data_IF_896352235277
#
_entry.id   IF_896352235277
#
_cell.length_a   1.000
_cell.length_b   1.000
_cell.length_c   1.000
_cell.angle_alpha   90.00
_cell.angle_beta   90.00
_cell.angle_gamma   90.00
#
_symmetry.space_group_name_H-M   'P 1'
#
loop_
_entity.id
_entity.type
_entity.pdbx_description
1 polymer ?
#
# COMPACT_ATOMS: atom_id res chain seq x y z
N UNK A 1 -10.35 -21.30 -42.48
CA UNK A 1 -9.09 -22.35 -42.10
C UNK A 1 -8.48 -21.12 -41.09
N UNK A 2 -8.18 -20.88 -39.80
CA UNK A 2 -7.74 -20.02 -39.23
C UNK A 2 -7.60 -20.57 -38.00
N UNK A 3 -7.32 -21.31 -37.61
CA UNK A 3 -6.25 -22.25 -36.21
C UNK A 3 -5.00 -21.70 -35.96
N UNK A 4 -5.01 -20.70 -35.63
CA UNK A 4 -3.29 -20.07 -35.27
C UNK A 4 -3.42 -20.34 -33.83
N UNK A 5 -2.25 -21.77 -33.69
CA UNK A 5 -2.09 -22.00 -32.29
C UNK A 5 -1.50 -21.29 -31.49
N UNK A 6 -2.02 -20.66 -30.09
CA UNK A 6 -1.05 -20.19 -29.53
C UNK A 6 0.27 -20.24 -29.30
N UNK A 7 1.47 -19.27 -29.66
CA UNK A 7 2.76 -19.92 -29.84
C UNK A 7 3.26 -18.96 -28.35
N UNK A 8 3.57 -19.53 -27.15
CA UNK A 8 4.02 -19.04 -26.21
C UNK A 8 5.26 -17.82 -26.24
N UNK A 9 5.28 -16.90 -25.98
CA UNK A 9 6.86 -16.32 -26.12
C UNK A 9 8.07 -16.98 -25.06
N UNK A 10 9.20 -17.28 -25.62
CA UNK A 10 9.89 -17.48 -24.73
C UNK A 10 10.08 -16.42 -23.34
N UNK A 11 9.95 -17.62 -22.35
CA UNK A 11 10.59 -17.10 -20.48
C UNK A 11 11.78 -16.41 -20.72
N UNK A 12 12.10 -15.29 -20.47
CA UNK A 12 13.44 -14.98 -20.11
C UNK A 12 13.77 -15.30 -18.80
N UNK A 13 14.69 -16.58 -18.58
CA UNK A 13 15.19 -17.25 -17.42
C UNK A 13 16.03 -16.09 -16.45
N UNK A 14 14.89 -15.61 -15.95
CA UNK A 14 15.27 -15.61 -14.59
C UNK A 14 16.06 -16.34 -13.37
N UNK A 15 17.71 -16.63 -14.00
CA UNK A 15 18.14 -17.32 -12.83
C UNK A 15 18.62 -16.17 -11.83
N UNK A 16 18.22 -16.60 -10.67
CA UNK A 16 18.46 -15.28 -9.71
C UNK A 16 19.31 -16.54 -8.51
N UNK A 17 20.54 -16.44 -8.96
CA UNK A 17 21.68 -16.97 -8.17
C UNK A 17 21.62 -17.01 -6.51
N UNK A 18 20.98 -17.84 -6.30
CA UNK A 18 20.61 -17.75 -4.02
C UNK A 18 22.32 -17.81 -3.69
N UNK A 19 22.46 -16.86 -3.22
CA UNK A 19 23.48 -16.41 -2.29
C UNK A 19 23.99 -17.13 -1.68
N UNK A 20 24.85 -17.97 -0.88
CA UNK A 20 24.94 -18.88 -0.21
C UNK A 20 25.12 -18.16 1.73
N UNK A 21 24.55 -17.85 2.18
CA UNK A 21 24.33 -17.05 3.51
C UNK A 21 24.25 -18.38 4.56
N UNK A 22 25.58 -18.65 5.30
CA UNK A 22 25.87 -19.40 6.13
C UNK A 22 25.10 -19.20 7.99
N UNK A 23 23.75 -19.68 8.01
CA UNK A 23 23.55 -19.96 8.98
C UNK A 23 22.65 -21.34 10.27
N UNK A 24 23.83 -21.58 10.84
CA UNK A 24 23.56 -22.54 11.95
C UNK A 24 21.88 -23.07 11.74
N UNK A 25 21.93 -24.57 11.46
CA UNK A 25 21.19 -25.16 11.48
C UNK A 25 20.40 -25.82 12.80
N UNK A 26 19.73 -25.29 13.55
CA UNK A 26 18.51 -24.99 15.05
C UNK A 26 17.52 -25.95 14.01
N UNK A 27 17.68 -27.74 14.03
CA UNK A 27 16.57 -28.68 13.83
C UNK A 27 15.60 -28.53 14.91
N UNK A 28 14.45 -27.69 14.22
CA UNK A 28 13.02 -27.59 14.87
C UNK A 28 12.30 -28.10 13.58
N UNK A 29 11.88 -29.58 13.85
CA UNK A 29 11.28 -30.30 12.69
C UNK A 29 9.95 -29.67 12.96
N UNK A 30 9.42 -28.56 12.29
CA UNK A 30 8.46 -27.68 12.61
C UNK A 30 7.55 -28.36 11.42
N UNK A 31 6.32 -28.36 11.75
CA UNK A 31 5.03 -29.09 10.62
C UNK A 31 5.41 -27.72 9.71
N UNK A 32 5.85 -28.11 8.52
CA UNK A 32 6.66 -27.00 7.58
C UNK A 32 5.27 -26.55 7.01
N UNK A 33 4.35 -25.46 7.30
CA UNK A 33 3.48 -24.73 6.77
C UNK A 33 4.33 -23.38 5.79
N UNK A 34 5.35 -23.94 4.96
CA UNK A 34 6.00 -22.83 4.18
C UNK A 34 5.87 -23.23 2.58
N UNK A 35 4.92 -24.51 2.04
CA UNK A 35 4.10 -24.87 1.02
C UNK A 35 3.62 -23.53 0.51
N UNK A 36 4.33 -23.35 -0.33
CA UNK A 36 3.51 -22.48 -1.26
C UNK A 36 3.35 -22.99 -2.79
N UNK A 37 2.46 -23.78 -2.86
CA UNK A 37 2.46 -24.15 -4.49
C UNK A 37 2.90 -23.52 -5.48
N UNK A 38 3.80 -23.51 -6.34
CA UNK A 38 4.09 -23.32 -7.52
C UNK A 38 3.47 -23.14 -8.75
N UNK A 39 2.07 -22.65 -8.01
CA UNK A 39 1.27 -22.03 -9.43
C UNK A 39 1.55 -21.66 -10.94
N UNK A 40 2.66 -21.42 -11.18
CA UNK A 40 3.18 -20.88 -12.26
C UNK A 40 3.86 -21.70 -13.29
N UNK A 41 3.76 -22.92 -12.61
CA UNK A 41 4.45 -24.37 -13.36
C UNK A 41 3.62 -25.33 -13.62
N UNK A 42 2.34 -25.08 -13.12
CA UNK A 42 0.74 -25.75 -13.01
C UNK A 42 1.19 -27.02 -12.48
N UNK A 43 1.78 -26.67 -11.31
CA UNK A 43 2.43 -27.92 -10.72
C UNK A 43 1.51 -27.58 -9.30
N UNK A 44 -0.19 -28.70 -9.27
CA UNK A 44 -0.90 -28.26 -8.63
C UNK A 44 -0.56 -29.49 -7.18
N UNK A 45 0.55 -30.03 -7.52
CA UNK A 45 1.11 -31.33 -6.79
C UNK A 45 1.91 -30.74 -5.55
N UNK A 46 1.06 -31.39 -4.32
CA UNK A 46 1.91 -30.74 -2.63
C UNK A 46 2.70 -31.93 -2.31
N UNK A 47 3.42 -32.21 -3.02
CA UNK A 47 4.83 -33.52 -2.75
C UNK A 47 4.65 -33.57 -1.12
N UNK A 48 4.91 -32.39 -0.30
CA UNK A 48 5.05 -31.96 1.24
C UNK A 48 4.27 -32.57 2.05
N UNK A 49 3.48 -33.64 1.73
CA UNK A 49 2.59 -34.64 2.27
C UNK A 49 3.38 -35.89 2.68
N UNK A 50 3.28 -36.42 4.75
CA UNK A 50 3.65 -37.36 4.75
C UNK A 50 2.10 -38.24 4.40
N UNK A 51 2.60 -39.35 4.28
CA UNK A 51 1.65 -40.16 4.28
C UNK A 51 0.36 -40.80 4.82
N UNK A 52 0.18 -40.53 6.65
CA UNK A 52 -1.19 -40.28 7.46
C UNK A 52 -1.70 -39.17 6.73
N UNK A 53 -1.19 -38.15 6.31
CA UNK A 53 -2.34 -36.59 5.30
C UNK A 53 -2.66 -37.38 4.50
N UNK A 54 -1.73 -37.69 3.54
CA UNK A 54 -2.93 -38.48 2.31
C UNK A 54 -3.55 -39.56 2.46
N UNK A 55 -3.74 -40.55 3.55
CA UNK A 55 -4.86 -41.12 3.99
C UNK A 55 -5.70 -41.03 4.98
N UNK A 56 -5.51 -39.78 5.21
CA UNK A 56 -6.84 -39.20 6.29
C UNK A 56 -7.62 -38.02 5.01
N UNK A 57 -6.35 -37.49 3.83
CA UNK A 57 -7.67 -37.04 3.06
C UNK A 57 -8.72 -38.02 1.94
N UNK A 58 -7.66 -38.80 1.60
CA UNK A 58 -9.06 -40.31 0.96
C UNK A 58 -9.67 -40.50 1.98
N UNK A 59 -9.93 -41.09 2.79
CA UNK A 59 -10.95 -41.48 3.89
C UNK A 59 -11.71 -40.30 4.03
N UNK A 60 -11.54 -39.44 4.05
CA UNK A 60 -12.70 -37.70 3.94
C UNK A 60 -13.38 -37.75 2.85
N UNK A 61 -12.22 -38.25 2.02
CA UNK A 61 -13.10 -37.93 0.35
C UNK A 61 -13.85 -38.78 0.38
N UNK A 62 -13.54 -40.55 0.90
CA UNK A 62 -14.39 -41.56 0.18
C UNK A 62 -15.57 -41.55 1.37
N UNK A 63 -15.56 -40.67 2.55
CA UNK A 63 -16.64 -40.94 3.21
C UNK A 63 -17.70 -39.82 2.78
N UNK A 64 -17.68 -38.69 1.95
CA UNK A 64 -18.28 -37.37 1.68
C UNK A 64 -18.81 -38.23 0.30
N UNK A 65 -17.80 -38.72 -0.87
CA UNK A 65 -18.46 -39.25 -1.74
C UNK A 65 -19.49 -40.25 -1.50
N UNK A 66 -19.38 -41.40 -0.48
CA UNK A 66 -20.46 -42.51 -0.09
C UNK A 66 -21.61 -41.63 0.55
N UNK A 67 -21.42 -40.40 0.96
CA UNK A 67 -22.60 -40.21 1.49
C UNK A 67 -23.23 -38.86 0.50
N UNK A 68 -22.56 -38.61 -0.49
CA UNK A 68 -23.31 -38.31 -1.75
C UNK A 68 -24.18 -39.23 -2.44
N UNK A 69 -23.53 -40.36 -2.30
CA UNK A 69 -24.06 -40.95 -3.55
C UNK A 69 -25.55 -41.72 -2.72
N UNK A 70 -25.34 -41.84 -1.59
CA UNK A 70 -26.98 -42.49 -0.70
C UNK A 70 -27.61 -41.48 -0.84
N UNK A 71 -27.07 -40.27 -0.66
CA UNK A 71 -28.44 -38.82 -0.58
C UNK A 71 -28.42 -38.62 -2.24
N UNK A 72 -28.22 -39.37 -3.12
CA UNK A 72 -28.96 -38.97 -4.37
C UNK A 72 -30.39 -39.94 -4.80
N UNK A 73 -31.39 -38.81 -5.24
CA UNK A 73 -30.84 -38.34 -6.14
C UNK A 73 -31.07 -36.65 -5.37
N UNK A 74 -30.81 -36.04 -4.08
CA UNK A 74 -31.88 -34.79 -3.95
C UNK A 74 -29.79 -33.73 -3.75
N UNK A 75 -28.92 -34.96 -3.84
CA UNK A 75 -27.58 -34.38 -4.15
C UNK A 75 -26.69 -34.25 -5.58
N UNK A 76 -27.64 -34.61 -6.28
CA UNK A 76 -27.14 -34.36 -7.72
C UNK A 76 -26.96 -32.59 -8.32
N UNK A 77 -28.54 -32.22 -7.47
CA UNK A 77 -29.04 -30.67 -8.58
C UNK A 77 -27.91 -29.74 -7.27
N UNK A 78 -27.05 -30.11 -6.31
CA UNK A 78 -25.89 -29.48 -5.97
C UNK A 78 -24.62 -29.30 -6.14
N UNK A 79 -24.38 -30.86 -6.57
CA UNK A 79 -22.94 -31.43 -7.38
C UNK A 79 -22.48 -31.19 -8.54
N UNK A 80 -24.08 -31.18 -9.39
CA UNK A 80 -23.35 -30.69 -11.13
C UNK A 80 -23.41 -29.35 -11.15
N UNK A 81 -22.52 -28.50 -11.19
CA UNK A 81 -22.56 -27.31 -12.01
C UNK A 81 -22.18 -27.04 -13.33
N UNK A 82 -23.13 -26.53 -14.31
CA UNK A 82 -22.60 -26.28 -15.73
C UNK A 82 -22.04 -24.78 -15.36
N UNK A 83 -21.09 -24.69 -16.51
CA UNK A 83 -20.15 -23.32 -16.34
C UNK A 83 -20.34 -23.05 -17.95
N UNK A 84 -20.19 -22.17 -18.43
CA UNK A 84 -20.22 -21.50 -19.43
C UNK A 84 -18.79 -21.82 -19.87
N UNK A 85 -18.53 -21.24 -21.62
CA UNK A 85 -17.36 -21.43 -22.29
C UNK A 85 -16.63 -20.05 -21.94
N UNK A 86 -16.99 -19.42 -21.55
CA UNK A 86 -15.99 -18.08 -20.84
C UNK A 86 -15.14 -17.78 -19.53
N UNK A 87 -16.06 -18.75 -18.68
CA UNK A 87 -15.46 -18.43 -17.38
C UNK A 87 -14.77 -20.19 -17.63
N UNK A 88 -13.86 -20.11 -16.17
CA UNK A 88 -13.53 -21.16 -15.59
C UNK A 88 -13.83 -21.25 -13.85
N UNK A 89 -13.57 -23.00 -13.53
CA UNK A 89 -13.77 -22.30 -11.48
C UNK A 89 -12.59 -23.31 -11.57
N UNK A 90 -12.51 -22.42 -10.34
CA UNK A 90 -10.94 -22.88 -9.69
C UNK A 90 -11.64 -23.59 -8.63
N UNK A 91 -11.31 -24.95 -8.06
CA UNK A 91 -11.66 -25.70 -6.78
C UNK A 91 -10.85 -25.59 -5.90
N UNK A 92 -11.00 -25.57 -4.77
CA UNK A 92 -10.01 -26.26 -3.34
C UNK A 92 -10.89 -27.00 -2.95
N UNK A 93 -10.18 -28.09 -2.58
CA UNK A 93 -11.31 -29.71 -2.20
C UNK A 93 -10.23 -29.72 -0.89
N UNK A 94 -10.36 -29.41 0.30
CA UNK A 94 -9.74 -29.87 1.74
C UNK A 94 -8.81 -28.64 2.10
N UNK A 95 -9.14 -27.00 1.31
CA UNK A 95 -8.20 -26.49 0.82
C UNK A 95 -6.96 -26.37 0.47
N UNK A 96 -7.05 -27.11 -0.83
CA UNK A 96 -5.79 -27.61 -1.30
C UNK A 96 -6.21 -27.21 -3.12
N UNK A 97 -5.36 -26.29 -3.92
CA UNK A 97 -5.73 -26.17 -5.04
C UNK A 97 -6.12 -27.16 -5.89
N UNK A 98 -6.83 -27.19 -6.74
CA UNK A 98 -7.06 -28.10 -8.16
C UNK A 98 -7.22 -27.50 -9.24
N UNK A 99 -6.55 -28.16 -10.05
CA UNK A 99 -6.41 -27.96 -11.41
C UNK A 99 -7.63 -27.28 -11.90
N UNK A 100 -7.49 -26.02 -12.81
CA UNK A 100 -9.02 -25.21 -13.34
C UNK A 100 -10.09 -25.64 -13.92
N UNK A 101 -11.22 -26.25 -13.96
CA UNK A 101 -12.05 -27.04 -14.58
C UNK A 101 -12.28 -25.91 -15.77
N UNK A 102 -12.53 -26.74 -17.11
CA UNK A 102 -13.09 -26.38 -18.34
C UNK A 102 -14.51 -25.63 -18.10
N UNK A 103 -15.29 -25.47 -19.02
CA UNK A 103 -16.58 -25.14 -19.44
C UNK A 103 -17.30 -26.68 -19.58
N UNK A 104 -18.39 -26.65 -19.37
CA UNK A 104 -19.05 -27.73 -19.21
C UNK A 104 -19.56 -28.31 -18.10
N UNK A 105 -20.41 -29.00 -17.56
CA UNK A 105 -20.93 -29.65 -16.23
C UNK A 105 -19.15 -30.10 -15.82
N UNK A 106 -19.24 -29.41 -14.35
CA UNK A 106 -17.89 -30.05 -13.68
C UNK A 106 -18.84 -30.06 -12.68
N UNK A 107 -18.43 -31.38 -11.65
CA UNK A 107 -18.80 -32.17 -10.43
C UNK A 107 -17.66 -31.28 -9.47
N UNK A 108 -18.52 -30.65 -8.15
CA UNK A 108 -18.32 -30.27 -7.35
C UNK A 108 -18.75 -30.79 -6.44
N UNK A 109 -18.27 -31.29 -5.11
CA UNK A 109 -18.76 -31.94 -3.90
C UNK A 109 -18.72 -30.89 -2.82
N UNK A 110 -19.97 -31.54 -2.46
CA UNK A 110 -20.77 -30.58 -1.47
C UNK A 110 -19.67 -30.64 0.11
N UNK A 111 -19.44 -29.69 1.24
CA UNK A 111 -18.92 -29.40 1.87
C UNK A 111 -17.88 -29.36 2.13
N UNK A 112 -17.03 -30.35 1.26
CA UNK A 112 -15.39 -30.30 1.01
C UNK A 112 -14.29 -29.68 -0.38
N UNK A 113 -15.49 -28.94 -1.44
CA UNK A 113 -15.18 -28.43 -2.31
C UNK A 113 -15.60 -26.85 -2.30
N UNK A 114 -14.36 -26.10 -2.24
CA UNK A 114 -15.06 -24.73 -2.54
C UNK A 114 -14.74 -24.16 -4.05
N UNK A 115 -15.14 -23.85 -4.48
CA UNK A 115 -15.35 -23.19 -6.08
C UNK A 115 -15.65 -21.55 -6.23
N UNK A 116 -14.55 -20.93 -7.35
CA UNK A 116 -15.61 -19.86 -7.95
C UNK A 116 -15.28 -19.95 -8.92
N UNK A 117 -15.86 -18.72 -9.40
CA UNK A 117 -16.14 -18.94 -11.12
C UNK A 117 -15.07 -17.40 -11.49
N UNK A 118 -14.43 -17.86 -12.47
CA UNK A 118 -13.68 -16.95 -13.42
C UNK A 118 -13.36 -16.37 -14.19
N UNK A 119 -13.84 -15.49 -14.75
CA UNK A 119 -14.44 -14.65 -16.04
C UNK A 119 -13.35 -14.58 -16.87
N UNK A 120 -12.95 -15.60 -17.84
CA UNK A 120 -11.87 -15.09 -18.85
C UNK A 120 -11.97 -14.25 -19.62
N UNK A 121 -13.27 -13.13 -20.17
CA UNK A 121 -13.49 -11.88 -20.73
C UNK A 121 -12.70 -10.53 -20.67
N UNK A 122 -12.10 -9.89 -21.45
CA UNK A 122 -11.87 -8.87 -21.35
C UNK A 122 -12.97 -8.07 -20.45
N UNK A 123 -12.51 -7.27 -19.32
CA UNK A 123 -13.03 -6.45 -18.40
C UNK A 123 -12.44 -5.12 -18.52
N UNK A 124 -13.14 -3.76 -18.80
CA UNK A 124 -12.84 -2.44 -18.24
C UNK A 124 -12.64 -2.32 -16.56
N UNK A 125 -12.00 -1.33 -16.42
CA UNK A 125 -12.13 -0.47 -14.90
C UNK A 125 -11.61 1.27 -15.44
N UNK A 126 -12.33 1.94 -14.94
CA UNK A 126 -11.83 3.53 -14.74
C UNK A 126 -11.16 3.89 -13.26
N UNK A 127 -10.08 4.55 -13.54
CA UNK A 127 -9.14 4.96 -12.72
C UNK A 127 -9.90 6.52 -12.26
N UNK A 128 -10.38 6.98 -11.15
CA UNK A 128 -10.84 7.91 -10.84
C UNK A 128 -9.51 9.10 -11.29
N UNK A 129 -9.99 10.58 -12.12
CA UNK A 129 -9.17 11.50 -12.48
C UNK A 129 -8.22 11.71 -11.30
N UNK A 130 -7.14 11.70 -10.89
CA UNK A 130 -5.83 12.44 -9.68
C UNK A 130 -5.30 13.53 -10.21
N UNK A 131 -5.27 14.39 -9.30
CA UNK A 131 -4.41 15.27 -9.60
C UNK A 131 -2.63 15.42 -9.75
N UNK A 132 -2.19 15.48 -10.72
CA UNK A 132 -0.35 14.91 -10.49
C UNK A 132 0.42 16.19 -11.11
N UNK A 133 1.13 16.36 -10.65
CA UNK A 133 2.37 17.61 -10.76
C UNK A 133 3.07 16.95 -11.30
N UNK A 134 3.64 18.00 -12.88
CA UNK A 134 4.51 17.21 -13.51
C UNK A 134 6.23 17.66 -13.66
N UNK A 135 6.76 17.38 -14.64
CA UNK A 135 8.29 17.69 -14.07
C UNK A 135 8.23 19.16 -14.30
N UNK A 136 7.80 19.74 -15.11
CA UNK A 136 7.52 21.58 -15.45
C UNK A 136 6.70 21.92 -14.53
N UNK A 137 6.39 21.33 -13.08
CA UNK A 137 5.25 22.39 -12.49
C UNK A 137 4.01 22.69 -12.97
N UNK A 138 3.47 21.75 -13.77
CA UNK A 138 2.19 21.80 -14.74
C UNK A 138 1.51 20.83 -13.78
N UNK A 139 0.18 21.41 -13.41
CA UNK A 139 -0.72 20.66 -12.51
C UNK A 139 -2.25 20.05 -13.78
N UNK A 140 -2.25 18.87 -13.59
CA UNK A 140 -2.89 17.93 -14.80
C UNK A 140 -4.14 17.37 -13.90
N UNK A 141 -5.01 17.38 -14.28
CA UNK A 141 -5.82 15.73 -13.99
C UNK A 141 -6.03 15.13 -14.69
N UNK A 142 -5.87 13.81 -14.56
CA UNK A 142 -5.16 12.66 -15.72
C UNK A 142 -6.30 11.57 -14.58
N UNK A 143 -7.28 10.83 -15.44
CA UNK A 143 -7.31 9.35 -14.84
C UNK A 143 -6.74 8.42 -16.81
N UNK A 144 -7.50 7.37 -15.91
CA UNK A 144 -7.56 6.18 -17.28
C UNK A 144 -8.78 5.01 -16.81
N UNK A 145 -8.49 5.12 -18.31
CA UNK A 145 -9.63 3.39 -18.74
C UNK A 145 -8.89 2.21 -18.75
N UNK A 146 -8.68 1.24 -18.24
CA UNK A 146 -8.04 0.03 -18.14
C UNK A 146 -8.59 -1.25 -19.40
N UNK A 147 -8.37 -1.88 -19.86
CA UNK A 147 -9.03 -2.94 -20.38
C UNK A 147 -7.86 -4.24 -19.87
N UNK A 148 -8.04 -4.93 -19.20
CA UNK A 148 -7.52 -6.43 -19.20
C UNK A 148 -8.34 -7.83 -18.57
N UNK A 149 -7.81 -9.02 -19.53
CA UNK A 149 -8.66 -9.87 -19.35
C UNK A 149 -7.69 -10.59 -18.59
N UNK A 150 -8.14 -11.95 -17.60
CA UNK A 150 -7.55 -13.08 -17.03
C UNK A 150 -7.30 -14.11 -17.81
N UNK A 151 -5.52 -14.25 -18.04
CA UNK A 151 -4.80 -15.61 -18.15
C UNK A 151 -5.07 -16.61 -17.90
N UNK A 152 -4.90 -16.69 -16.45
CA UNK A 152 -4.55 -17.53 -15.27
C UNK A 152 -5.60 -17.76 -14.30
N UNK A 153 -7.05 -18.47 -14.35
CA UNK A 153 -7.74 -17.77 -13.34
C UNK A 153 -7.52 -18.28 -11.95
N UNK A 154 -6.58 -19.43 -11.70
CA UNK A 154 -5.84 -19.96 -10.61
C UNK A 154 -5.12 -19.21 -9.67
N UNK A 155 -4.18 -18.21 -10.79
CA UNK A 155 -3.37 -17.34 -9.90
C UNK A 155 -4.77 -15.80 -9.58
N UNK A 156 -5.27 -15.67 -10.51
CA UNK A 156 -6.27 -14.75 -10.16
C UNK A 156 -6.90 -14.40 -8.73
N UNK A 157 -7.25 -15.86 -8.24
CA UNK A 157 -7.58 -15.86 -7.12
C UNK A 157 -6.70 -16.03 -5.92
N UNK A 158 -5.81 -17.00 -5.83
CA UNK A 158 -4.82 -17.64 -5.09
C UNK A 158 -3.68 -16.11 -4.59
N UNK A 159 -3.28 -15.36 -5.30
CA UNK A 159 -2.20 -13.95 -5.72
C UNK A 159 -3.02 -13.33 -4.68
N UNK A 160 -4.12 -12.66 -4.98
CA UNK A 160 -4.85 -11.55 -5.05
C UNK A 160 -5.93 -11.29 -4.12
N UNK A 161 -6.25 -10.95 -2.53
CA UNK A 161 -7.86 -11.11 -2.00
C UNK A 161 -8.87 -11.08 -3.35
N UNK A 162 -8.36 -9.52 -3.43
CA UNK A 162 -9.47 -8.52 -4.74
C UNK A 162 -8.60 -7.95 -5.53
N UNK A 163 -9.14 -8.67 -6.39
CA UNK A 163 -8.31 -8.68 -7.70
C UNK A 163 -8.40 -7.19 -8.32
N UNK A 164 -9.45 -6.46 -8.40
CA UNK A 164 -10.33 -5.16 -9.26
C UNK A 164 -9.50 -3.87 -8.31
N UNK A 165 -9.64 -4.16 -6.85
CA UNK A 165 -9.07 -2.78 -6.19
C UNK A 165 -7.64 -3.11 -5.89
N UNK A 166 -6.48 -4.13 -6.17
CA UNK A 166 -5.12 -3.82 -6.32
C UNK A 166 -4.73 -3.65 -7.61
N UNK A 167 -5.63 -4.28 -8.74
CA UNK A 167 -5.10 -3.43 -9.99
C UNK A 167 -5.21 -2.30 -10.09
N UNK A 168 -6.46 -1.32 -9.63
CA UNK A 168 -6.65 0.01 -9.84
C UNK A 168 -5.35 0.44 -8.78
N UNK A 169 -5.40 0.17 -7.65
CA UNK A 169 -4.33 0.87 -7.10
C UNK A 169 -2.82 0.72 -8.01
N UNK A 170 -2.17 -0.33 -8.36
CA UNK A 170 -0.95 -0.62 -8.97
C UNK A 170 -0.96 0.48 -10.02
N UNK A 171 -1.94 0.52 -11.18
CA UNK A 171 -2.33 0.98 -12.40
C UNK A 171 -2.36 2.50 -11.87
N UNK A 172 -2.97 3.06 -10.77
CA UNK A 172 -2.88 4.53 -10.53
C UNK A 172 -1.80 4.58 -9.61
N UNK A 173 -0.85 3.86 -9.25
CA UNK A 173 0.89 4.82 -9.08
C UNK A 173 1.92 4.46 -10.11
N UNK A 174 1.29 3.35 -11.21
CA UNK A 174 2.11 3.07 -12.59
C UNK A 174 1.86 4.95 -13.15
N UNK A 175 0.56 5.12 -13.47
CA UNK A 175 -0.17 6.09 -14.00
C UNK A 175 0.69 7.49 -13.59
N UNK A 176 0.31 7.51 -12.27
CA UNK A 176 1.03 8.51 -11.09
C UNK A 176 2.72 8.83 -11.65
N UNK A 177 3.43 7.61 -11.19
CA UNK A 177 4.75 7.94 -11.65
C UNK A 177 5.33 7.83 -12.49
N UNK A 178 4.63 7.93 -14.10
CA UNK A 178 5.04 7.64 -15.45
C UNK A 178 4.51 9.13 -15.44
N UNK A 179 3.85 10.08 -15.42
CA UNK A 179 2.85 11.65 -15.58
C UNK A 179 4.23 12.46 -14.96
N UNK A 180 4.44 11.74 -13.59
CA UNK A 180 5.41 13.10 -12.76
C UNK A 180 6.56 13.15 -13.65
N UNK A 181 7.21 12.35 -14.20
CA UNK A 181 8.61 12.37 -15.02
C UNK A 181 8.58 13.01 -16.32
N UNK A 182 7.45 13.09 -16.73
CA UNK A 182 7.04 14.16 -18.38
C UNK A 182 6.59 15.57 -17.95
N UNK A 183 6.63 15.92 -19.15
CA UNK A 183 6.68 17.52 -19.18
C UNK A 183 4.63 17.38 -19.47
N UNK A 184 4.31 18.19 -18.93
CA UNK A 184 2.51 18.49 -19.35
C UNK A 184 2.37 18.48 -21.04
N UNK A 185 2.73 18.75 -21.88
CA UNK A 185 3.27 19.13 -23.16
C UNK A 185 3.41 18.31 -23.88
N UNK A 186 4.24 17.19 -23.80
CA UNK A 186 4.81 15.62 -24.12
C UNK A 186 3.67 14.78 -23.49
N UNK A 187 3.25 14.76 -22.28
CA UNK A 187 1.74 13.98 -22.22
C UNK A 187 1.08 14.31 -23.49
N UNK A 188 0.52 15.44 -23.58
CA UNK A 188 -0.84 15.73 -24.53
C UNK A 188 -0.32 15.26 -26.06
N UNK A 189 1.10 15.50 -26.48
CA UNK A 189 1.92 15.61 -27.80
C UNK A 189 1.93 13.77 -27.90
N UNK A 190 2.32 13.54 -26.92
CA UNK A 190 2.75 11.69 -26.91
C UNK A 190 1.93 10.95 -26.43
N UNK A 191 0.87 11.13 -26.05
CA UNK A 191 -0.33 10.11 -25.27
C UNK A 191 -0.28 8.94 -25.63
N UNK A 192 0.01 8.28 -27.38
CA UNK A 192 -0.23 7.08 -27.45
C UNK A 192 1.44 6.17 -26.97
N UNK A 193 2.23 6.93 -26.97
CA UNK A 193 3.48 6.26 -26.31
C UNK A 193 3.66 5.94 -25.04
N UNK A 194 2.86 7.12 -24.61
CA UNK A 194 2.90 6.96 -22.94
C UNK A 194 1.69 5.99 -22.33
N UNK A 195 0.70 5.62 -23.26
CA UNK A 195 -0.68 4.39 -22.91
C UNK A 195 -0.16 3.33 -23.23
N UNK A 196 1.00 3.07 -24.38
CA UNK A 196 1.92 1.56 -24.24
C UNK A 196 2.89 1.57 -23.60
N UNK A 197 4.01 2.53 -23.35
CA UNK A 197 4.56 2.31 -22.00
C UNK A 197 3.90 1.99 -20.68
N UNK A 198 3.19 2.68 -20.57
CA UNK A 198 2.11 2.02 -19.54
C UNK A 198 1.41 1.15 -19.47
N UNK A 199 0.83 0.59 -20.05
CA UNK A 199 0.32 -0.64 -20.41
C UNK A 199 1.51 -1.68 -20.34
N UNK A 200 2.68 -2.07 -20.80
CA UNK A 200 3.52 -2.31 -20.48
C UNK A 200 4.22 -2.67 -18.89
N UNK A 201 4.42 -1.35 -18.55
CA UNK A 201 4.41 -1.36 -16.55
C UNK A 201 3.82 -2.12 -15.73
N UNK A 202 2.63 -1.60 -15.98
CA UNK A 202 1.14 -2.34 -15.53
C UNK A 202 1.44 -3.77 -15.74
N UNK A 203 1.15 -4.05 -16.96
CA UNK A 203 1.31 -5.69 -17.23
C UNK A 203 2.58 -6.27 -16.72
N UNK A 204 3.30 -6.07 -16.65
CA UNK A 204 5.02 -6.82 -15.78
C UNK A 204 4.40 -6.56 -14.07
N UNK A 205 3.93 -6.01 -13.72
CA UNK A 205 3.19 -5.72 -12.53
C UNK A 205 2.32 -7.06 -12.00
N UNK A 206 1.19 -7.12 -12.89
CA UNK A 206 -0.03 -7.60 -13.15
C UNK A 206 0.15 -8.93 -13.57
N UNK A 207 1.12 -9.47 -14.31
CA UNK A 207 1.83 -10.86 -14.56
C UNK A 207 1.63 -11.87 -13.57
N UNK A 208 1.96 -11.48 -12.95
CA UNK A 208 2.26 -12.55 -11.03
C UNK A 208 0.64 -12.53 -10.32
N UNK A 209 -0.71 -11.72 -10.98
CA UNK A 209 -1.81 -12.10 -10.46
C UNK A 209 -2.47 -12.44 -11.78
N UNK A 210 -1.91 -13.44 -12.99
CA UNK A 210 -2.69 -14.15 -13.53
C UNK A 210 -3.47 -13.19 -14.77
N UNK A 211 -3.07 -11.71 -14.74
CA UNK A 211 -3.71 -11.15 -15.90
C UNK A 211 -2.78 -10.37 -16.96
N UNK A 212 -3.45 -10.01 -18.09
CA UNK A 212 -2.70 -9.34 -19.18
C UNK A 212 -3.41 -8.19 -18.80
N UNK A 213 -2.95 -7.43 -19.62
CA UNK A 213 -3.83 -6.29 -19.81
C UNK A 213 -3.89 -5.85 -21.53
N UNK A 214 -4.66 -5.87 -22.06
CA UNK A 214 -5.24 -5.36 -23.25
C UNK A 214 -5.09 -4.45 -23.71
N UNK A 215 -5.57 -3.08 -23.16
CA UNK A 215 -5.65 -2.03 -23.70
C UNK A 215 -5.50 -0.45 -22.44
N UNK A 216 -4.50 0.63 -22.47
CA UNK A 216 -4.65 1.89 -21.46
C UNK A 216 -4.97 2.79 -22.45
N UNK A 217 -6.38 3.67 -21.73
CA UNK A 217 -6.93 5.00 -22.22
C UNK A 217 -6.41 5.98 -21.70
N UNK A 218 -5.75 6.79 -21.61
CA UNK A 218 -5.98 8.04 -20.96
C UNK A 218 -6.83 9.31 -20.99
N UNK A 219 -7.03 9.77 -19.48
CA UNK A 219 -8.62 10.84 -19.94
C UNK A 219 -8.19 11.40 -19.04
N UNK A 220 -8.40 13.17 -20.12
CA UNK A 220 -7.71 14.03 -18.95
C UNK A 220 -9.16 15.03 -18.66
N UNK A 221 -9.19 15.12 -18.00
CA UNK A 221 -9.60 15.94 -16.56
C UNK A 221 -9.89 17.79 -17.02
N UNK A 222 -10.47 18.16 -17.19
CA UNK A 222 -10.53 19.58 -17.59
C UNK A 222 -10.35 20.37 -15.54
N UNK A 223 -9.15 21.10 -15.23
CA UNK A 223 -8.85 21.64 -14.20
C UNK A 223 -10.23 22.23 -13.59
N UNK A 224 -11.27 23.05 -14.42
CA UNK A 224 -12.34 24.00 -14.48
C UNK A 224 -13.34 23.29 -13.50
N UNK A 225 -13.56 21.52 -13.81
CA UNK A 225 -14.87 20.67 -13.63
C UNK A 225 -14.76 19.84 -12.14
N UNK A 226 -13.77 19.83 -11.67
CA UNK A 226 -13.36 19.10 -10.53
C UNK A 226 -13.65 19.84 -9.32
N UNK A 227 -14.16 20.88 -8.89
CA UNK A 227 -15.01 21.53 -7.99
C UNK A 227 -16.28 21.13 -8.03
N UNK A 228 -16.72 20.84 -9.65
CA UNK A 228 -18.15 20.80 -9.59
C UNK A 228 -19.15 19.87 -9.56
N UNK A 229 -17.88 18.51 -9.08
CA UNK A 229 -18.86 17.04 -8.80
C UNK A 229 -18.69 17.13 -7.60
N UNK A 230 -18.22 17.83 -6.42
CA UNK A 230 -18.10 17.74 -4.88
C UNK A 230 -19.28 18.34 -4.23
N UNK A 231 -19.81 19.38 -5.38
CA UNK A 231 -21.20 20.36 -5.06
C UNK A 231 -22.53 19.62 -5.28
N UNK A 232 -22.61 18.60 -6.44
CA UNK A 232 -23.54 17.55 -6.61
C UNK A 232 -24.19 16.38 -5.58
N UNK A 233 -24.49 16.62 -4.66
CA UNK A 233 -25.35 15.75 -4.00
C UNK A 233 -25.86 15.75 -4.34
N UNK A 234 -26.84 14.79 -4.12
CA UNK A 234 -28.36 13.74 -4.25
C UNK A 234 -29.26 14.40 -3.46
N UNK A 235 -30.21 14.85 -3.33
CA UNK A 235 -31.36 15.12 -2.22
C UNK A 235 -31.98 13.62 -1.71
N UNK A 236 -31.86 13.48 -0.47
CA UNK A 236 -32.33 12.68 -0.07
C UNK A 236 -33.20 13.33 0.96
N UNK A 237 -34.67 12.46 0.37
CA UNK A 237 -35.69 12.72 1.43
C UNK A 237 -35.57 11.44 1.99
N UNK A 238 -35.20 11.56 3.27
CA UNK A 238 -35.43 11.08 4.43
C UNK A 238 -36.46 10.73 5.25
N UNK A 239 -37.77 10.69 4.38
CA UNK A 239 -38.72 10.75 5.78
C UNK A 239 -38.39 9.12 6.43
N UNK A 240 -38.43 9.55 8.03
CA UNK A 240 -38.34 8.15 8.63
C UNK A 240 -40.53 7.99 9.27
N UNK A 241 -41.00 7.44 8.96
CA UNK A 241 -42.46 7.02 9.59
C UNK A 241 -42.11 6.98 10.93
N UNK A 242 -42.93 7.45 12.33
CA UNK A 242 -43.08 7.18 12.92
C UNK A 242 -43.03 7.79 14.73
N UNK A 243 -42.91 9.19 14.55
CA UNK A 243 -43.23 9.65 15.89
C UNK A 243 -44.12 11.36 15.36
N UNK A 244 -45.21 10.30 15.83
CA UNK A 244 -46.05 11.48 16.06
C UNK A 244 -46.83 11.41 17.32
N UNK A 245 -46.47 12.57 18.11
CA UNK A 245 -47.00 13.07 19.72
C UNK A 245 -46.24 12.81 20.96
N UNK A 246 -45.65 14.00 21.11
CA UNK A 246 -44.60 13.92 22.14
C UNK A 246 -44.90 16.10 21.99
N UNK A 247 -45.70 16.18 22.99
CA UNK A 247 -45.68 18.00 23.20
C UNK A 247 -44.38 18.18 24.24
N UNK A 248 -43.72 19.40 23.77
CA UNK A 248 -43.34 20.08 25.01
C UNK A 248 -41.67 20.43 24.57
N UNK A 249 -41.48 21.70 25.60
CA UNK A 249 -40.13 22.14 25.79
C UNK A 249 -38.51 20.97 25.68
N UNK A 250 -38.76 20.00 25.98
CA UNK A 250 -37.79 18.79 25.81
C UNK A 250 -37.44 18.10 24.42
N UNK A 251 -37.63 18.38 23.19
CA UNK A 251 -37.57 18.50 22.00
C UNK A 251 -36.12 19.50 21.68
N UNK A 252 -36.38 20.41 22.29
CA UNK A 252 -35.74 21.62 21.66
C UNK A 252 -34.26 21.67 22.99
N UNK A 253 -33.95 20.75 23.83
CA UNK A 253 -32.92 20.45 24.61
C UNK A 253 -32.27 19.53 24.18
N UNK A 254 -32.86 18.93 23.29
CA UNK A 254 -32.06 17.56 22.38
C UNK A 254 -31.39 17.74 21.05
N UNK A 255 -31.91 18.96 20.52
CA UNK A 255 -31.30 19.67 19.10
C UNK A 255 -29.74 20.37 19.72
N UNK A 256 -29.43 20.72 20.71
CA UNK A 256 -28.33 21.67 21.06
C UNK A 256 -26.89 20.84 21.56
N UNK A 257 -26.94 19.20 21.14
CA UNK A 257 -26.17 18.33 21.63
C UNK A 257 -25.40 17.97 20.73
N UNK A 258 -26.79 18.13 19.48
CA UNK A 258 -25.79 17.24 18.27
C UNK A 258 -25.22 17.98 17.12
N UNK A 259 -24.66 18.82 17.15
CA UNK A 259 -24.02 19.60 16.33
C UNK A 259 -22.28 19.49 16.70
N UNK A 260 -20.95 19.34 15.60
CA UNK A 260 -20.37 18.93 16.17
C UNK A 260 -19.95 20.55 15.14
N UNK A 261 -19.38 21.48 16.28
CA UNK A 261 -18.64 22.71 15.44
C UNK A 261 -17.38 22.41 15.64
N UNK A 262 -16.78 22.10 13.93
CA UNK A 262 -15.46 22.64 13.43
C UNK A 262 -15.32 24.00 13.92
N UNK A 263 -14.83 24.47 13.87
CA UNK A 263 -14.01 26.64 13.79
C UNK A 263 -12.67 26.56 12.83
N UNK A 264 -13.49 27.13 11.73
CA UNK A 264 -12.45 28.06 11.02
C UNK A 264 -13.09 29.09 10.57
N UNK A 265 -11.88 30.04 11.27
CA UNK A 265 -11.84 31.49 10.73
C UNK A 265 -12.95 32.47 10.78
N UNK A 266 -13.14 33.82 11.21
CA UNK A 266 -13.59 35.00 10.43
C UNK A 266 -12.94 36.06 10.06
N UNK A 267 -13.35 36.84 8.78
CA UNK A 267 -12.48 37.99 8.09
C UNK A 267 -13.73 39.38 8.54
N UNK A 268 -12.70 40.66 8.43
CA UNK A 268 -13.37 41.90 8.18
C UNK A 268 -12.85 42.31 9.17
N UNK A 269 -12.46 43.45 9.39
CA UNK A 269 -12.33 44.69 8.62
C UNK A 269 -11.40 45.98 8.98
N UNK A 270 -10.51 46.60 8.60
CA UNK A 270 -9.62 47.83 8.82
C UNK A 270 -8.78 48.31 7.75
N UNK A 271 -9.25 49.03 6.61
CA UNK A 271 -8.56 49.89 6.19
C UNK A 271 -7.42 50.66 6.48
N UNK A 272 -5.93 50.91 5.96
CA UNK A 272 -5.14 51.82 6.02
C UNK A 272 -4.05 51.49 5.14
N UNK A 273 -3.85 52.55 4.51
CA UNK A 273 -2.60 52.82 3.25
C UNK A 273 -1.34 53.40 4.37
N UNK A 274 -0.31 52.93 3.78
CA UNK A 274 1.16 53.70 4.16
C UNK A 274 1.69 52.83 3.00
N UNK A 275 2.03 53.74 1.87
CA UNK A 275 3.19 53.89 1.08
C UNK A 275 4.68 53.79 1.93
N UNK A 276 5.47 52.60 1.77
CA UNK A 276 6.74 53.14 1.68
C UNK A 276 7.63 52.30 0.86
N UNK A 277 7.95 52.41 -0.95
CA UNK A 277 8.84 51.76 -1.26
C UNK A 277 10.78 51.70 -0.77
N UNK A 278 11.03 50.62 -0.44
CA UNK A 278 12.57 50.85 -0.20
C UNK A 278 13.28 49.35 -0.63
N UNK A 279 14.21 49.37 -1.89
CA UNK A 279 14.54 48.97 -2.90
C UNK A 279 15.71 47.57 -1.84
N UNK A 280 15.97 46.36 -1.85
CA UNK A 280 16.44 45.34 -2.07
C UNK A 280 17.29 44.82 -0.60
N UNK A 281 17.92 44.02 -0.32
CA UNK A 281 17.96 42.58 -1.07
C UNK A 281 17.81 41.89 -0.45
N UNK A 282 17.25 40.28 -1.44
CA UNK A 282 17.55 39.05 -0.91
C UNK A 282 18.09 38.43 0.50
N UNK A 283 17.51 37.42 0.73
CA UNK A 283 17.65 36.74 2.40
C UNK A 283 17.03 35.71 2.32
N UNK A 284 17.70 34.56 2.14
CA UNK A 284 16.93 32.94 1.53
C UNK A 284 15.88 32.91 3.50
N UNK A 285 15.05 32.36 3.04
CA UNK A 285 14.96 31.48 4.47
C UNK A 285 15.47 29.65 4.33
N UNK A 286 16.93 29.76 4.33
CA UNK A 286 17.46 28.40 4.83
C UNK A 286 15.92 27.47 5.58
N UNK A 287 15.62 27.04 4.76
CA UNK A 287 15.25 25.36 4.70
C UNK A 287 16.74 24.54 4.99
N UNK A 288 16.51 23.52 6.25
CA UNK A 288 17.80 22.71 6.14
C UNK A 288 17.82 21.25 5.19
N UNK A 289 18.33 21.81 4.35
CA UNK A 289 18.63 21.09 3.46
C UNK A 289 19.54 19.43 3.33
N UNK A 290 20.18 19.31 4.33
CA UNK A 290 21.30 18.22 5.08
C UNK A 290 21.07 18.23 6.28
N UNK A 291 21.41 16.62 6.54
CA UNK A 291 21.59 16.41 7.97
C UNK A 291 22.61 17.06 8.78
N UNK A 292 23.56 17.41 8.07
CA UNK A 292 24.89 18.03 8.82
C UNK A 292 24.03 19.31 9.42
N UNK A 293 23.36 20.25 9.01
CA UNK A 293 22.57 21.41 9.13
C UNK A 293 21.63 20.97 10.12
N UNK A 294 21.08 19.67 10.38
CA UNK A 294 20.12 19.75 11.76
C UNK A 294 21.08 19.11 12.68
N UNK A 295 22.42 18.36 12.85
CA UNK A 295 22.80 17.95 13.64
C UNK A 295 24.23 19.94 14.55
N UNK A 296 24.24 20.86 13.47
CA UNK A 296 24.15 22.23 13.76
C UNK A 296 23.14 22.88 14.83
N UNK A 297 21.91 22.15 14.38
CA UNK A 297 20.70 22.67 15.30
C UNK A 297 20.75 22.10 16.52
N UNK A 298 20.68 20.47 16.64
CA UNK A 298 20.66 20.08 17.94
C UNK A 298 21.80 20.33 18.83
N UNK A 299 22.76 20.53 18.74
CA UNK A 299 24.21 21.25 19.00
C UNK A 299 23.82 22.89 19.86
N UNK A 300 23.26 23.41 19.10
CA UNK A 300 22.56 24.28 20.09
C UNK A 300 21.73 24.53 20.98
N UNK A 301 21.17 23.22 21.07
CA UNK A 301 20.11 22.76 21.72
C UNK A 301 20.41 22.03 23.29
N UNK A 302 21.75 21.39 23.24
CA UNK A 302 22.28 20.83 24.46
C UNK A 302 22.51 21.77 25.61
N UNK A 303 21.53 20.90 26.49
CA UNK A 303 21.50 22.13 27.60
C UNK A 303 21.85 21.02 28.31
N UNK A 304 22.12 21.38 30.14
CA UNK A 304 21.73 20.07 31.21
C UNK A 304 20.13 19.97 31.44
N UNK A 305 19.32 20.60 31.19
CA UNK A 305 18.01 20.79 31.61
C UNK A 305 17.39 19.52 30.73
N UNK A 306 17.97 19.39 29.33
CA UNK A 306 17.42 18.40 28.44
C UNK A 306 18.20 17.21 28.83
N UNK A 307 19.20 16.68 28.96
CA UNK A 307 20.03 15.98 29.60
C UNK A 307 19.41 15.34 31.25
N UNK A 308 18.89 16.01 31.83
CA UNK A 308 18.36 15.66 33.22
C UNK A 308 16.65 15.12 32.67
N UNK A 309 15.90 15.46 31.37
CA UNK A 309 14.47 14.76 30.96
C UNK A 309 14.82 13.57 30.36
N UNK A 310 15.83 13.44 29.53
CA UNK A 310 16.38 12.35 28.28
C UNK A 310 17.01 11.34 29.02
N UNK A 311 17.82 11.57 29.49
CA UNK A 311 19.19 10.82 30.22
C UNK A 311 20.06 9.53 29.76
N UNK A 312 20.04 9.72 28.69
CA UNK A 312 20.20 8.49 27.40
C UNK A 312 21.19 9.06 26.07
N UNK A 313 21.83 7.76 25.88
CA UNK A 313 23.01 7.80 24.40
C UNK A 313 21.82 7.12 23.34
N UNK A 314 22.05 8.06 22.07
CA UNK A 314 21.37 7.57 20.91
C UNK A 314 22.42 7.30 19.98
N UNK A 315 22.45 6.36 19.07
CA UNK A 315 23.20 6.39 17.83
C UNK A 315 22.04 6.32 16.98
N UNK A 316 21.97 7.13 15.35
CA UNK A 316 21.72 7.08 14.06
C UNK A 316 22.44 6.71 12.89
N UNK A 317 21.74 5.15 12.43
CA UNK A 317 22.49 4.61 11.37
C UNK A 317 21.45 5.25 10.49
N UNK A 318 21.88 6.15 9.30
CA UNK A 318 20.85 7.07 8.34
C UNK A 318 21.72 6.06 7.11
N UNK A 319 20.50 5.75 6.01
CA UNK A 319 20.77 5.10 4.88
C UNK A 319 19.96 6.57 4.07
N UNK A 320 21.23 6.83 2.99
CA UNK A 320 21.14 8.10 2.05
C UNK A 320 20.28 7.22 1.00
N UNK A 321 19.72 8.03 -0.17
CA UNK A 321 19.42 6.96 -1.80
C UNK A 321 20.76 6.42 -2.51
N UNK A 322 22.04 6.95 -2.25
CA UNK A 322 23.30 6.77 -2.57
C UNK A 322 23.85 5.57 -2.39
N UNK A 323 23.41 4.46 -1.35
CA UNK A 323 23.22 3.61 -0.42
C UNK A 323 24.82 3.93 0.45
N UNK A 324 25.44 5.44 0.44
CA UNK A 324 25.85 5.51 1.95
C UNK A 324 25.31 5.31 3.20
N UNK A 325 25.82 5.24 3.76
CA UNK A 325 25.44 5.07 5.93
C UNK A 325 26.74 6.11 6.29
N UNK A 326 25.67 6.90 6.68
CA UNK A 326 25.95 8.22 7.47
C UNK A 326 25.39 7.83 9.11
N UNK A 327 26.41 7.44 10.17
CA UNK A 327 26.47 7.52 11.48
C UNK A 327 26.69 8.96 12.48
N UNK A 328 25.54 9.24 12.90
CA UNK A 328 25.31 10.07 13.72
C UNK A 328 25.96 9.86 15.33
N UNK A 329 25.44 10.58 16.34
CA UNK A 329 25.36 10.03 17.55
C UNK A 329 24.92 11.37 18.21
N UNK A 330 24.00 11.06 19.92
CA UNK A 330 23.68 12.22 20.26
C UNK A 330 23.46 11.68 21.81
N UNK A 331 24.68 11.91 22.50
CA UNK A 331 24.71 11.80 24.15
C UNK A 331 23.96 13.00 24.94
N UNK A 332 23.17 12.37 25.41
CA UNK A 332 22.34 13.08 26.82
C UNK A 332 22.72 12.36 27.89
N UNK A 333 23.45 11.65 28.21
CA UNK A 333 23.54 11.07 29.67
C UNK A 333 24.39 11.76 30.67
N UNK A 334 25.29 12.60 29.78
CA UNK A 334 26.50 13.13 31.15
C UNK A 334 26.39 14.56 30.35
N UNK A 335 26.24 15.77 31.48
CA UNK A 335 27.17 17.17 31.52
C UNK A 335 25.92 18.01 30.59
N UNK A 336 26.27 18.45 29.76
CA UNK A 336 25.29 18.95 28.96
C UNK A 336 24.77 18.44 27.71
N UNK A 337 25.46 17.32 27.47
CA UNK A 337 25.00 16.71 25.91
C UNK A 337 26.12 17.06 24.98
N UNK A 338 26.36 16.18 24.23
CA UNK A 338 27.35 16.11 23.22
C UNK A 338 26.70 15.49 21.69
N UNK A 339 26.82 16.02 20.59
CA UNK A 339 26.60 15.51 19.74
C UNK A 339 27.43 15.74 18.20
N UNK A 340 27.61 14.63 17.16
CA UNK A 340 28.80 14.70 16.48
C UNK A 340 28.31 13.35 15.28
N UNK A 341 28.74 14.17 14.29
CA UNK A 341 29.14 12.19 13.20
C UNK A 341 30.41 11.85 13.57
N UNK A 342 29.84 10.44 13.57
CA UNK A 342 30.73 9.21 13.84
C UNK A 342 29.97 8.35 14.88
N UNK A 343 30.49 7.23 15.37
CA UNK A 343 29.70 6.07 16.40
C UNK A 343 30.38 6.80 17.82
N UNK A 344 29.68 6.96 18.59
CA UNK A 344 30.15 6.72 20.24
C UNK A 344 31.70 5.63 20.26
N UNK A 345 32.63 6.21 21.53
CA UNK A 345 33.07 5.48 22.00
C UNK A 345 32.92 4.88 23.15
N UNK A 346 31.42 4.92 23.29
CA UNK A 346 31.09 3.33 24.74
C UNK A 346 30.01 3.52 23.51
N UNK A 347 29.33 1.97 23.85
CA UNK A 347 28.02 1.14 23.34
C UNK A 347 26.84 2.27 23.49
N UNK A 348 26.29 2.19 22.58
CA UNK A 348 24.67 3.27 22.83
C UNK A 348 23.38 2.24 23.73
N UNK A 349 22.85 3.29 24.56
CA UNK A 349 21.42 2.73 24.74
C UNK A 349 20.30 2.17 23.60
N UNK A 350 20.53 3.23 23.06
CA UNK A 350 19.45 2.73 21.36
C UNK A 350 20.30 3.47 20.31
N UNK A 351 20.01 2.38 19.47
CA UNK A 351 20.23 2.39 18.21
C UNK A 351 18.71 2.50 16.93
N UNK A 352 19.15 3.45 16.11
CA UNK A 352 17.82 3.98 15.52
C UNK A 352 18.28 4.01 13.74
N UNK A 353 17.83 3.09 12.86
CA UNK A 353 18.44 2.80 11.27
C UNK A 353 17.09 3.51 10.72
N UNK A 354 17.15 4.33 9.98
CA UNK A 354 16.02 4.80 9.01
C UNK A 354 16.49 5.51 8.10
N UNK A 355 16.04 6.26 7.17
CA UNK A 355 16.33 7.02 5.13
C UNK A 355 16.75 8.18 6.28
N UNK A 356 17.36 8.58 4.97
CA UNK A 356 17.69 10.83 5.40
C UNK A 356 16.37 11.18 5.10
N UNK A 357 15.17 10.99 3.99
CA UNK A 357 13.87 11.63 4.21
C UNK A 357 13.11 11.56 5.56
N UNK A 358 13.20 10.32 6.01
CA UNK A 358 12.22 9.49 6.90
C UNK A 358 13.17 10.68 8.26
N UNK A 359 14.25 10.98 8.46
CA UNK A 359 14.67 11.78 9.66
C UNK A 359 14.48 13.25 9.12
N UNK A 360 14.61 13.73 8.09
CA UNK A 360 14.22 15.44 8.30
C UNK A 360 12.94 15.53 7.91
N UNK A 361 12.03 14.62 7.52
CA UNK A 361 10.79 14.66 8.01
C UNK A 361 10.12 14.44 8.92
N UNK A 362 10.81 13.71 10.08
CA UNK A 362 11.03 13.81 11.44
C UNK A 362 10.96 15.21 12.53
N UNK A 363 12.10 15.36 12.03
CA UNK A 363 12.76 17.04 12.69
C UNK A 363 11.71 18.14 11.69
N UNK A 364 11.08 18.08 10.75
CA UNK A 364 9.90 18.87 10.16
C UNK A 364 9.05 19.04 10.93
N UNK A 365 7.99 17.52 11.81
CA UNK A 365 7.27 17.18 12.45
C UNK A 365 5.85 16.61 11.63
N UNK A 366 6.90 16.55 10.33
CA UNK A 366 6.14 15.85 9.52
C UNK A 366 5.63 14.37 9.72
N UNK A 367 6.38 13.53 10.35
CA UNK A 367 6.51 12.15 10.52
C UNK A 367 6.80 12.30 12.36
N UNK A 368 5.51 11.44 12.86
CA UNK A 368 5.91 11.37 14.69
C UNK A 368 6.65 9.90 14.63
N UNK A 369 7.66 10.14 15.50
CA UNK A 369 8.83 8.68 15.87
C UNK A 369 7.87 7.52 15.91
N UNK A 370 6.71 7.03 16.76
CA UNK A 370 5.89 6.83 16.86
C UNK A 370 5.60 5.94 15.63
N UNK A 371 4.57 6.97 14.79
CA UNK A 371 4.43 6.50 13.20
C UNK A 371 5.28 5.61 12.71
N UNK A 372 6.62 6.58 12.66
CA UNK A 372 7.66 5.72 12.04
C UNK A 372 8.28 3.97 12.58
N UNK A 373 8.26 4.22 13.76
CA UNK A 373 8.41 2.56 14.08
C UNK A 373 7.06 1.61 13.75
N UNK A 374 5.99 1.60 13.75
CA UNK A 374 4.69 1.36 14.16
C UNK A 374 4.95 0.59 12.24
N UNK A 375 5.03 1.80 11.21
CA UNK A 375 5.12 1.47 9.93
C UNK A 375 6.43 0.75 9.43
N UNK A 376 7.45 0.76 9.83
CA UNK A 376 8.49 -0.07 9.82
C UNK A 376 9.54 0.75 9.20
N UNK A 377 9.48 2.08 8.84
CA UNK A 377 10.04 3.21 8.75
C UNK A 377 11.47 3.73 9.51
N UNK A 378 11.41 3.54 10.78
CA UNK A 378 12.07 3.21 12.03
C UNK A 378 12.23 1.98 12.41
N UNK A 379 13.71 1.76 12.11
CA UNK A 379 14.21 0.48 13.16
C UNK A 379 14.69 1.09 14.39
N UNK A 380 14.31 0.05 15.29
CA UNK A 380 14.87 0.77 17.20
C UNK A 380 15.37 -0.36 17.45
N UNK A 381 16.69 -0.60 17.99
CA UNK A 381 17.14 -1.13 18.63
C UNK A 381 18.24 -1.07 20.12
N UNK A 382 17.56 -1.93 20.95
CA UNK A 382 17.47 -0.91 22.61
C UNK A 382 16.29 -0.73 23.27
N UNK A 383 16.04 0.15 24.14
CA UNK A 383 14.96 -0.14 24.79
C UNK A 383 13.88 1.23 24.33
N UNK A 384 12.76 0.78 24.15
CA UNK A 384 11.73 1.59 23.39
C UNK A 384 11.61 2.94 23.79
N UNK A 385 11.05 2.17 25.09
CA UNK A 385 10.83 3.87 26.12
C UNK A 385 11.90 4.85 25.65
N UNK A 386 12.68 4.76 25.89
CA UNK A 386 14.20 5.44 25.91
C UNK A 386 13.91 6.29 24.69
N UNK A 387 14.10 4.92 23.17
CA UNK A 387 13.67 5.24 21.84
C UNK A 387 12.71 6.74 21.54
N UNK A 388 11.75 6.98 22.14
CA UNK A 388 10.54 7.55 22.19
C UNK A 388 10.68 8.69 23.07
N UNK A 389 11.47 9.31 23.74
CA UNK A 389 11.96 10.61 24.04
C UNK A 389 12.80 11.56 23.66
N UNK A 390 13.31 11.21 22.43
CA UNK A 390 13.83 11.78 20.97
C UNK A 390 12.69 12.57 20.62
N UNK A 391 11.71 12.58 21.27
CA UNK A 391 10.18 13.51 20.66
C UNK A 391 10.64 14.78 21.52
N UNK A 392 11.30 14.62 22.53
CA UNK A 392 11.07 15.62 23.28
C UNK A 392 12.03 16.52 22.40
N UNK A 393 13.42 16.23 22.28
CA UNK A 393 14.54 16.52 21.28
C UNK A 393 14.17 17.43 20.35
N UNK A 394 13.28 17.00 19.54
CA UNK A 394 12.41 17.27 17.95
C UNK A 394 11.19 18.64 18.59
N UNK A 395 10.92 18.51 19.94
CA UNK A 395 9.80 19.65 20.24
C UNK A 395 10.56 20.87 20.48
N UNK A 396 11.68 20.59 21.21
CA UNK A 396 12.29 22.01 21.78
C UNK A 396 13.03 22.55 20.35
N UNK A 397 13.56 21.71 19.20
CA UNK A 397 13.73 22.13 17.73
C UNK A 397 13.00 23.23 16.84
N UNK A 398 11.87 22.56 17.18
CA UNK A 398 10.85 23.08 17.02
C UNK A 398 10.68 24.62 17.27
N UNK A 399 10.86 24.85 18.52
CA UNK A 399 10.44 25.43 19.91
C UNK A 399 10.92 27.29 18.58
N UNK A 400 12.68 26.63 18.64
CA UNK A 400 13.41 27.44 18.16
C UNK A 400 13.53 27.80 16.63
N UNK A 401 12.85 27.41 16.02
CA UNK A 401 12.50 28.04 14.83
C UNK A 401 11.55 28.59 14.37
N UNK A 402 10.43 28.30 15.48
CA UNK A 402 9.25 29.75 15.48
C UNK A 402 9.82 30.85 16.38
#
# INVERSE_FOLDING_TARGET
MFSRSYQQLPQRDSNLQRSSGLSTDFRYKGISFDYIPNVTANDFTDTSQGWFSWICNLLVSFLVYTCTLITFPLSGWFVLKTVPNYQRIVVFRLGRICPPKGPGIVFVLPLIDQWQRVDLRTRAFNIPPCQVITRDGGLLLVGADIQFRIWNPVMSVVSVQDLNASTRMTAQNALTHSLAKKTAREIQSERLKLEEYLGIDINEMTRLWGLEVDRVELTFGSLGKAFEDIDAAPHVHSSIPGLEGLAGPIQQLAMQFLSPSCPSQPTQDSLTFTDERHSGPESAVTTPTSVEELLGGVQRLLSESLVRHVGASFQFEISSMNGEQHRYYLDLSQGTGNAGSGSLLLEPDVTLSMSDCDLLAMFQGGLQPLAAYTSGRLKVQGEISTAMKLEEVIKLLKKQQS
#
